data_IF_776763995180
#
_entry.id   IF_776763995180
#
_cell.length_a   1.000
_cell.length_b   1.000
_cell.length_c   1.000
_cell.angle_alpha   90.00
_cell.angle_beta   90.00
_cell.angle_gamma   90.00
#
_symmetry.space_group_name_H-M   'P 1'
#
loop_
_entity.id
_entity.type
_entity.pdbx_description
1 polymer ?
#
# COMPACT_ATOMS: atom_id res chain seq x y z
N UNK A 1 -15.57 5.15 13.92
CA UNK A 1 -14.50 3.92 14.08
C UNK A 1 -13.33 4.10 12.32
N UNK A 2 -12.39 4.20 12.41
CA UNK A 2 -11.56 4.43 11.45
C UNK A 2 -10.38 3.37 10.97
N UNK A 3 -10.25 2.66 10.08
CA UNK A 3 -9.55 1.47 9.41
C UNK A 3 -8.01 1.85 8.78
N UNK A 4 -6.23 1.66 9.11
CA UNK A 4 -5.88 1.94 8.54
C UNK A 4 -5.31 0.65 8.00
N UNK A 5 -5.07 0.39 7.11
CA UNK A 5 -3.66 -0.28 6.17
C UNK A 5 -2.35 -0.06 5.89
N UNK A 6 -1.65 -0.74 6.25
CA UNK A 6 0.04 0.24 6.02
C UNK A 6 -0.06 -1.64 5.63
N UNK A 7 0.57 -1.50 4.21
CA UNK A 7 0.95 -2.36 3.09
C UNK A 7 2.41 -1.73 2.16
N UNK A 8 3.22 -2.62 2.08
CA UNK A 8 3.87 -2.54 0.66
C UNK A 8 3.41 -2.16 -0.65
N UNK A 9 2.02 -3.03 -0.60
CA UNK A 9 1.90 -2.71 -2.05
C UNK A 9 0.27 -2.63 -1.79
N UNK A 10 -0.11 -2.76 -3.36
CA UNK A 10 -1.20 -1.95 -3.64
C UNK A 10 -1.41 -1.43 -5.27
N UNK A 11 -2.94 -1.42 -5.70
CA UNK A 11 -3.35 -1.55 -7.30
C UNK A 11 -2.38 0.08 -7.18
N UNK A 12 -1.85 0.00 -8.29
CA UNK A 12 -1.59 -0.65 -9.88
C UNK A 12 0.20 -1.68 -9.49
N UNK A 13 0.34 -1.04 -8.09
CA UNK A 13 1.63 -2.27 -7.94
C UNK A 13 1.47 -3.46 -7.05
N UNK A 14 1.15 -4.25 -7.06
CA UNK A 14 0.92 -5.71 -6.45
C UNK A 14 1.63 -6.63 -7.06
N UNK A 15 2.78 -7.21 -6.34
CA UNK A 15 3.40 -8.39 -7.04
C UNK A 15 3.43 -9.75 -5.98
N UNK A 16 2.75 -9.61 -5.37
CA UNK A 16 2.15 -10.87 -4.47
C UNK A 16 0.93 -11.16 -3.65
N UNK A 17 0.48 -12.56 -3.18
CA UNK A 17 -0.63 -12.33 -2.73
C UNK A 17 -1.20 -11.73 -1.52
N UNK A 18 -0.06 -11.29 -0.54
CA UNK A 18 -0.74 -9.97 0.58
C UNK A 18 -0.93 -8.49 -0.37
N UNK A 19 -0.22 -8.29 -1.32
CA UNK A 19 -0.89 -6.91 -1.93
C UNK A 19 -2.47 -7.05 -2.60
N UNK A 20 -2.57 -8.70 -3.04
CA UNK A 20 -3.82 -8.75 -3.48
C UNK A 20 -4.65 -8.64 -2.38
N UNK A 21 -4.55 -9.72 -1.75
CA UNK A 21 -5.46 -9.39 0.11
C UNK A 21 -5.74 -8.53 0.61
N UNK A 22 -4.54 -7.55 0.38
CA UNK A 22 -5.24 -6.02 1.24
C UNK A 22 -6.11 -5.14 0.41
N UNK A 23 -5.76 -5.48 -1.26
CA UNK A 23 -6.42 -4.90 -2.13
C UNK A 23 -7.94 -5.28 -2.06
N UNK A 24 -8.22 -6.49 -2.49
CA UNK A 24 -9.64 -7.29 -1.63
C UNK A 24 -10.65 -6.50 -0.36
N UNK A 25 -9.59 -6.82 0.72
CA UNK A 25 -10.21 -6.52 1.89
C UNK A 25 -10.61 -4.88 2.04
N UNK A 26 -9.90 -3.99 2.10
CA UNK A 26 -9.85 -2.59 1.98
C UNK A 26 -11.15 -2.48 1.46
N UNK A 27 -11.33 -2.71 -0.14
CA UNK A 27 -12.36 -2.36 -0.56
C UNK A 27 -14.23 -2.86 -0.13
N UNK A 28 -13.79 -4.09 0.30
CA UNK A 28 -14.90 -4.76 0.82
C UNK A 28 -15.11 -4.14 2.01
N UNK A 29 -14.31 -3.68 2.95
CA UNK A 29 -14.30 -3.24 4.11
C UNK A 29 -15.06 -1.70 4.26
N UNK A 30 -14.90 -0.71 2.95
CA UNK A 30 -14.71 0.30 2.73
C UNK A 30 -16.26 0.45 2.45
N UNK A 31 -17.20 -0.85 2.20
CA UNK A 31 -18.96 -0.33 2.09
C UNK A 31 -19.14 -0.42 3.10
N UNK A 32 -18.70 -0.78 4.45
CA UNK A 32 -18.92 -0.46 5.68
C UNK A 32 -18.35 0.20 6.54
N UNK A 33 -17.45 1.21 6.12
CA UNK A 33 -16.65 1.84 6.99
C UNK A 33 -15.21 2.70 6.57
N UNK A 34 -14.98 3.99 7.04
CA UNK A 34 -13.93 4.29 6.32
C UNK A 34 -12.70 4.05 6.64
N UNK A 35 -12.11 3.70 5.31
CA UNK A 35 -10.34 2.64 5.17
C UNK A 35 -9.80 3.89 4.82
N UNK A 36 -8.55 4.14 5.11
CA UNK A 36 -7.24 4.47 4.47
C UNK A 36 -6.28 3.17 4.52
N UNK A 37 -5.75 3.37 3.36
CA UNK A 37 -4.57 2.96 2.63
C UNK A 37 -3.16 3.73 2.49
N UNK A 38 -1.80 2.92 3.34
CA UNK A 38 -0.75 3.63 2.81
C UNK A 38 -0.12 2.94 2.27
N UNK A 39 1.20 2.69 1.31
CA UNK A 39 1.29 2.32 0.13
C UNK A 39 2.62 2.83 -0.29
N UNK A 40 3.49 1.91 -0.98
CA UNK A 40 4.83 2.62 -1.24
C UNK A 40 4.05 2.80 -2.79
N UNK A 41 4.73 3.59 -3.62
CA UNK A 41 4.44 3.79 -5.10
C UNK A 41 4.03 5.49 -4.94
N UNK A 42 3.21 5.76 -5.61
CA UNK A 42 2.77 6.98 -6.26
C UNK A 42 1.34 7.33 -5.69
N UNK A 43 0.35 6.52 -5.59
CA UNK A 43 -1.17 6.20 -5.96
C UNK A 43 -1.53 7.28 -5.04
N UNK A 44 -3.13 7.82 -5.39
CA UNK A 44 -3.68 8.88 -5.11
C UNK A 44 -5.54 8.74 -5.54
N UNK A 45 -5.53 7.76 -4.33
CA UNK A 45 -7.40 7.65 -4.99
C UNK A 45 -8.17 8.11 -3.74
N UNK A 46 -9.63 8.61 -3.40
CA UNK A 46 -10.27 9.33 -2.82
C UNK A 46 -11.60 8.33 -3.41
N UNK A 47 -12.10 7.73 -3.14
CA UNK A 47 -13.39 6.97 -3.46
C UNK A 47 -14.10 6.45 -1.71
N UNK A 48 -15.04 7.78 -2.29
CA UNK A 48 -16.15 7.01 -0.76
C UNK A 48 -15.46 6.94 0.20
N UNK A 49 -15.42 5.54 0.74
CA UNK A 49 -15.17 5.89 2.03
C UNK A 49 -13.76 4.88 1.99
N UNK A 50 -13.39 4.95 0.49
CA UNK A 50 -11.96 4.70 0.50
C UNK A 50 -10.56 5.33 0.05
N UNK A 51 -9.49 5.83 0.93
CA UNK A 51 -8.77 6.85 0.84
C UNK A 51 -7.62 5.62 0.46
N UNK A 52 -6.79 5.94 -0.52
CA UNK A 52 -5.58 5.64 -0.87
C UNK A 52 -4.02 6.54 -1.32
N UNK A 53 -3.12 6.34 -0.41
CA UNK A 53 -1.99 7.73 -0.49
C UNK A 53 -0.28 6.41 -0.33
N UNK A 54 0.23 6.53 -1.84
CA UNK A 54 1.17 6.21 -1.78
C UNK A 54 2.57 7.34 -1.35
N UNK A 55 3.65 6.55 -0.94
CA UNK A 55 4.66 7.40 -0.65
C UNK A 55 5.90 6.89 -1.12
N UNK A 56 6.57 7.57 -2.05
CA UNK A 56 7.69 7.29 -2.56
C UNK A 56 8.67 7.27 -1.18
N UNK A 57 9.91 6.21 -1.86
CA UNK A 57 10.88 5.70 -1.19
C UNK A 57 12.02 6.57 -1.34
N UNK A 58 12.52 7.68 -0.20
CA UNK A 58 13.96 7.99 -0.51
C UNK A 58 14.82 6.63 -0.03
N UNK A 59 15.63 6.11 -1.11
CA UNK A 59 16.58 5.16 -0.49
C UNK A 59 18.07 5.66 -0.75
N UNK A 60 18.49 6.82 -0.50
CA UNK A 60 19.83 7.65 -0.96
C UNK A 60 20.50 7.28 0.34
N UNK A 61 19.95 6.72 1.65
CA UNK A 61 20.51 6.83 2.87
C UNK A 61 20.51 5.35 2.98
N UNK A 62 20.42 4.61 2.39
CA UNK A 62 20.15 2.77 2.59
C UNK A 62 21.74 2.24 2.40
N UNK A 63 22.01 1.68 3.97
CA UNK A 63 23.57 1.14 3.77
C UNK A 63 23.88 -0.08 3.68
N UNK A 64 21.93 -0.88 2.79
CA UNK A 64 22.37 -2.54 2.59
C UNK A 64 23.59 -3.09 1.78
N UNK A 65 24.13 -3.66 1.82
CA UNK A 65 25.05 -4.67 1.31
C UNK A 65 24.38 -4.47 0.04
N UNK A 66 24.97 -4.89 -1.55
CA UNK A 66 24.20 -5.03 -2.69
C UNK A 66 24.02 -6.26 -2.75
N UNK A 67 24.39 -7.37 -1.73
CA UNK A 67 24.11 -8.70 -2.38
C UNK A 67 22.18 -9.00 -1.32
N UNK A 68 22.33 -8.20 -0.48
CA UNK A 68 21.05 -8.33 0.54
C UNK A 68 19.80 -6.73 0.32
N UNK A 69 20.17 -5.99 -1.32
CA UNK A 69 18.81 -5.62 -1.70
C UNK A 69 18.01 -6.24 -2.44
N UNK A 70 16.81 -5.54 -2.12
CA UNK A 70 15.50 -6.01 -2.99
C UNK A 70 16.03 -6.49 -4.70
N UNK A 71 15.41 -7.48 -5.10
CA UNK A 71 15.83 -7.66 -6.46
C UNK A 71 14.18 -7.49 -6.98
N UNK A 72 13.75 -6.91 -6.49
CA UNK A 72 12.22 -6.53 -6.81
C UNK A 72 12.10 -4.59 -6.52
#
# INVERSE_FOLDING_TARGET
MKVLFLTNEYPPHIYGGAGVHVGYLSRELAKMMPVEVRCFGDQRLDEGNLKVIGFELDTSNFTCPKPLRSAF
#
